data_IF_335140519506
#
_entry.id   IF_335140519506
#
_cell.length_a   1.000
_cell.length_b   1.000
_cell.length_c   1.000
_cell.angle_alpha   90.00
_cell.angle_beta   90.00
_cell.angle_gamma   90.00
#
_symmetry.space_group_name_H-M   'P 1'
#
loop_
_entity.id
_entity.type
_entity.pdbx_description
1 polymer ?
#
# COMPACT_ATOMS: atom_id res chain seq x y z
N UNK A 1 17.46 -16.82 -1.20
CA UNK A 1 17.75 -15.79 -2.29
C UNK A 1 17.10 -15.22 -3.07
N UNK A 2 15.55 -16.23 -3.85
CA UNK A 2 14.71 -15.75 -5.11
C UNK A 2 13.96 -14.96 -3.76
N UNK A 3 13.76 -15.61 -2.66
CA UNK A 3 12.45 -14.81 -1.55
C UNK A 3 12.96 -13.18 -1.22
N UNK A 4 14.02 -12.78 -0.99
CA UNK A 4 14.80 -11.46 -0.96
C UNK A 4 14.29 -10.93 -2.18
N UNK A 5 14.35 -10.93 -3.45
CA UNK A 5 14.07 -10.58 -4.27
C UNK A 5 12.85 -10.43 -4.90
N UNK A 6 12.07 -11.04 -4.43
CA UNK A 6 10.46 -11.06 -4.54
C UNK A 6 10.06 -10.19 -3.36
N UNK A 7 10.78 -10.39 -2.22
CA UNK A 7 10.09 -9.11 -1.35
C UNK A 7 10.78 -8.10 -2.01
N UNK A 8 11.59 -7.60 -2.64
CA UNK A 8 12.20 -6.39 -2.80
C UNK A 8 11.34 -6.03 -3.92
N UNK A 9 10.62 -6.69 -4.46
CA UNK A 9 10.32 -6.47 -6.03
C UNK A 9 8.49 -6.24 -6.00
N UNK A 10 7.97 -6.79 -4.77
CA UNK A 10 6.77 -6.53 -4.45
C UNK A 10 6.64 -5.18 -3.32
N UNK A 11 7.87 -4.32 -2.81
CA UNK A 11 7.74 -3.38 -2.11
C UNK A 11 8.09 -2.75 -2.78
N UNK A 12 8.60 -2.74 -4.04
CA UNK A 12 8.82 -1.43 -4.98
C UNK A 12 6.91 -1.27 -6.31
N UNK A 13 6.76 -2.36 -6.60
CA UNK A 13 5.82 -2.17 -6.66
C UNK A 13 4.73 -1.88 -5.83
N UNK A 14 4.90 -2.09 -4.71
CA UNK A 14 3.92 -1.40 -3.48
C UNK A 14 3.72 0.26 -3.25
N UNK A 15 5.33 0.24 -3.60
CA UNK A 15 5.50 1.68 -3.25
C UNK A 15 5.64 2.91 -4.23
N UNK A 16 4.80 2.41 -5.65
CA UNK A 16 4.97 3.02 -7.10
C UNK A 16 3.46 3.03 -6.77
N UNK A 17 2.83 1.83 -6.57
CA UNK A 17 1.24 1.43 -6.48
C UNK A 17 0.81 3.09 -5.64
N UNK A 18 1.03 3.06 -4.26
CA UNK A 18 0.92 4.25 -2.94
C UNK A 18 1.14 5.80 -4.12
N UNK A 19 2.40 5.41 -4.21
CA UNK A 19 3.05 7.26 -5.09
C UNK A 19 1.93 7.19 -6.56
N UNK A 20 1.42 6.33 -6.80
CA UNK A 20 0.80 6.65 -8.36
C UNK A 20 -0.61 6.89 -7.60
N UNK A 21 -1.25 6.42 -6.33
CA UNK A 21 -2.27 6.93 -6.12
C UNK A 21 -2.77 8.09 -5.69
N UNK A 22 -1.96 8.51 -4.52
CA UNK A 22 -1.29 10.31 -4.21
C UNK A 22 -1.50 10.63 -5.39
N UNK A 23 -0.54 10.46 -6.15
CA UNK A 23 -0.60 11.61 -7.66
C UNK A 23 -2.19 11.82 -8.51
N UNK A 24 -2.84 10.43 -8.12
CA UNK A 24 -4.19 10.94 -8.63
C UNK A 24 -5.16 11.38 -7.60
N UNK A 25 -5.14 11.04 -6.34
CA UNK A 25 -6.58 11.70 -5.57
C UNK A 25 -5.67 13.24 -5.25
N UNK A 26 -4.88 13.52 -4.91
CA UNK A 26 -4.22 14.85 -4.84
C UNK A 26 -2.63 14.89 -5.83
N UNK A 27 -2.88 15.64 -6.57
CA UNK A 27 -1.34 15.82 -7.46
C UNK A 27 -0.38 17.20 -6.81
N UNK A 28 -1.09 17.75 -5.92
CA UNK A 28 -0.57 18.83 -5.02
C UNK A 28 0.51 18.18 -3.94
N UNK A 29 -0.13 17.39 -2.94
CA UNK A 29 0.56 16.73 -2.13
C UNK A 29 1.44 15.32 -2.36
N UNK A 30 1.24 15.37 -4.05
CA UNK A 30 2.21 14.12 -4.76
C UNK A 30 3.58 15.13 -4.90
N UNK A 31 3.35 16.11 -5.66
CA UNK A 31 4.70 16.93 -5.13
C UNK A 31 5.46 17.42 -4.63
N UNK A 32 5.10 17.51 -3.38
CA UNK A 32 5.37 17.66 -1.60
C UNK A 32 6.10 16.40 -1.55
N UNK A 33 5.12 15.25 -1.26
CA UNK A 33 6.12 13.96 -0.86
C UNK A 33 7.17 13.34 -1.79
N UNK A 34 7.46 13.43 -3.10
CA UNK A 34 7.86 13.08 -4.35
C UNK A 34 9.69 13.18 -4.09
N UNK A 35 10.05 14.34 -3.40
CA UNK A 35 11.75 14.94 -3.10
C UNK A 35 12.20 14.85 -1.90
N UNK A 36 13.13 14.45 -1.05
CA UNK A 36 13.93 14.64 -0.07
C UNK A 36 13.85 13.67 0.91
N UNK A 37 13.70 14.18 2.19
CA UNK A 37 13.42 13.59 3.28
C UNK A 37 11.81 13.43 3.54
N UNK A 38 10.72 14.29 3.06
CA UNK A 38 9.83 14.35 2.63
C UNK A 38 9.09 12.44 2.01
N UNK A 39 10.17 12.47 0.96
CA UNK A 39 9.70 11.13 0.06
C UNK A 39 10.36 10.04 1.36
N UNK A 40 11.57 9.89 2.00
CA UNK A 40 11.84 8.71 3.34
C UNK A 40 10.52 8.94 4.18
N UNK A 41 10.40 9.99 4.52
CA UNK A 41 8.70 9.37 5.70
C UNK A 41 7.94 9.14 5.27
N UNK A 42 7.35 9.31 4.18
CA UNK A 42 6.55 8.49 3.47
C UNK A 42 6.44 7.49 3.19
N UNK A 43 7.68 6.87 2.58
CA UNK A 43 8.53 5.41 2.40
C UNK A 43 8.25 4.70 3.91
N UNK A 44 8.69 5.43 4.84
CA UNK A 44 8.77 4.56 6.12
C UNK A 44 7.39 4.24 6.88
N UNK A 45 6.36 5.13 6.57
CA UNK A 45 4.73 5.19 7.17
C UNK A 45 4.55 4.26 6.09
N UNK A 46 4.85 4.19 4.80
CA UNK A 46 3.98 2.83 4.15
C UNK A 46 4.84 1.89 4.24
N UNK A 47 6.05 1.42 4.06
CA UNK A 47 6.65 0.34 5.06
C UNK A 47 6.56 -0.16 6.73
N UNK A 48 5.72 0.28 7.06
CA UNK A 48 5.03 0.19 7.95
C UNK A 48 3.58 0.08 8.07
N UNK A 49 2.96 -0.29 7.25
CA UNK A 49 1.56 -0.45 6.81
C UNK A 49 0.55 0.81 7.16
N UNK A 50 1.25 1.85 6.64
CA UNK A 50 1.04 3.00 7.55
C UNK A 50 0.00 3.34 8.74
N UNK A 51 0.63 2.57 9.54
CA UNK A 51 0.63 2.45 11.18
C UNK A 51 0.88 4.16 11.94
N UNK A 52 0.36 4.18 13.15
CA UNK A 52 0.71 5.14 13.92
C UNK A 52 2.31 5.05 14.27
N UNK A 53 3.40 5.98 13.62
CA UNK A 53 4.25 6.03 13.97
C UNK A 53 5.08 7.51 14.90
N UNK A 54 5.73 7.13 15.79
CA UNK A 54 6.76 8.55 16.60
C UNK A 54 7.55 9.49 15.66
N UNK A 55 7.90 10.46 15.96
CA UNK A 55 9.35 10.93 15.31
C UNK A 55 10.54 10.52 15.35
N UNK A 56 10.54 9.28 17.06
CA UNK A 56 11.75 8.83 16.97
C UNK A 56 12.09 7.70 16.34
N UNK A 57 11.06 6.95 15.66
CA UNK A 57 10.48 5.63 15.37
C UNK A 57 10.87 6.48 13.67
N UNK A 58 10.56 7.17 13.33
CA UNK A 58 10.26 7.68 11.52
C UNK A 58 12.33 8.12 11.90
N UNK A 59 12.78 8.87 12.59
CA UNK A 59 13.93 9.54 12.55
C UNK A 59 15.18 8.36 12.23
N UNK A 60 14.79 7.48 13.93
CA UNK A 60 15.68 6.38 13.34
C UNK A 60 15.70 5.38 12.15
N UNK A 61 14.58 5.01 11.57
CA UNK A 61 14.00 4.42 10.49
C UNK A 61 14.90 4.86 9.29
N UNK A 62 14.74 6.16 8.75
CA UNK A 62 15.28 6.92 7.87
C UNK A 62 16.64 7.42 8.14
N UNK A 63 17.01 7.46 9.40
CA UNK A 63 18.59 8.25 9.38
C UNK A 63 18.58 9.57 9.59
N UNK A 64 17.67 10.23 10.43
CA UNK A 64 17.67 11.72 9.97
C UNK A 64 17.60 12.25 11.90
N UNK A 65 17.86 13.01 12.03
CA UNK A 65 18.07 14.57 13.29
C UNK A 65 16.57 14.54 13.66
N UNK A 66 16.04 14.27 14.75
CA UNK A 66 14.38 14.34 15.38
C UNK A 66 13.90 15.48 15.15
N UNK A 67 14.80 16.54 14.96
CA UNK A 67 14.56 17.93 14.51
C UNK A 67 14.39 18.19 12.90
N UNK A 68 15.25 17.68 12.37
CA UNK A 68 14.55 17.72 10.84
C UNK A 68 13.57 16.94 10.36
N UNK A 69 13.18 15.47 10.84
CA UNK A 69 11.78 14.75 10.74
C UNK A 69 10.95 15.88 11.44
N UNK A 70 10.70 16.85 12.01
CA UNK A 70 9.98 16.85 13.10
C UNK A 70 9.69 18.60 11.85
N UNK A 71 10.73 19.18 11.62
CA UNK A 71 10.34 20.12 10.77
C UNK A 71 9.15 19.96 8.97
N UNK A 72 9.81 18.61 8.88
CA UNK A 72 8.88 17.79 7.68
C UNK A 72 7.66 17.40 7.62
N UNK A 73 7.45 16.60 8.99
CA UNK A 73 6.20 16.11 9.56
C UNK A 73 5.01 17.34 9.67
N UNK A 74 5.57 18.99 9.86
CA UNK A 74 4.77 19.85 10.66
C UNK A 74 4.59 21.01 9.40
N UNK A 75 5.40 20.63 8.23
CA UNK A 75 4.62 21.19 6.68
C UNK A 75 3.73 19.91 6.22
N UNK A 76 4.23 18.60 6.22
CA UNK A 76 3.13 17.55 5.57
C UNK A 76 1.73 17.59 6.44
N UNK A 77 1.77 18.14 7.32
CA UNK A 77 0.64 18.29 8.23
C UNK A 77 -0.39 19.87 7.67
N UNK A 78 0.21 20.36 7.58
CA UNK A 78 -0.17 21.56 7.32
C UNK A 78 -1.11 21.72 6.24
N UNK A 79 0.36 20.90 4.88
CA UNK A 79 -0.43 20.46 3.70
C UNK A 79 -1.80 18.98 3.51
N UNK A 80 -1.41 18.89 4.74
CA UNK A 80 -3.11 17.57 4.61
C UNK A 80 -2.94 16.70 4.10
N UNK A 81 -1.50 16.05 4.15
CA UNK A 81 -0.86 15.06 3.58
C UNK A 81 -0.78 14.10 5.11
N UNK A 82 -0.76 14.13 6.38
CA UNK A 82 -0.69 13.60 7.93
C UNK A 82 -2.39 13.92 8.09
N UNK A 83 -2.01 13.16 9.32
CA UNK A 83 -2.88 12.98 10.44
C UNK A 83 -1.63 12.95 11.73
N UNK A 84 -1.94 13.59 12.47
CA UNK A 84 -1.54 13.70 13.97
C UNK A 84 -2.69 13.42 14.86
N UNK A 85 -2.03 12.41 15.91
CA UNK A 85 -2.67 11.77 17.00
C UNK A 85 -1.70 11.85 18.32
N UNK A 86 -1.84 12.73 19.83
CA UNK A 86 -1.65 12.40 20.28
C UNK A 86 -1.97 11.19 21.28
N UNK A 87 -0.73 10.83 22.31
CA UNK A 87 -1.09 9.52 23.14
C UNK A 87 0.30 9.88 24.24
N UNK A 88 -0.45 9.94 25.56
CA UNK A 88 0.25 10.07 27.14
C UNK A 88 0.84 11.30 26.25
N UNK A 89 2.82 11.82 26.10
CA UNK A 89 3.23 12.45 25.64
C UNK A 89 3.88 12.61 24.50
N UNK A 90 3.32 11.74 23.54
CA UNK A 90 4.05 11.13 22.44
C UNK A 90 3.12 12.00 20.80
N UNK A 91 3.64 12.39 20.62
CA UNK A 91 2.86 12.71 18.60
C UNK A 91 3.34 11.50 18.23
N UNK A 92 2.10 11.07 17.77
CA UNK A 92 1.94 9.92 16.70
C UNK A 92 1.72 10.49 14.99
N UNK A 93 2.34 10.21 14.32
CA UNK A 93 1.84 10.32 12.53
C UNK A 93 1.73 9.11 11.91
N UNK A 94 0.23 9.79 10.99
CA UNK A 94 -0.15 8.29 9.80
C UNK A 94 -0.24 9.82 8.60
N UNK A 95 -0.51 8.29 7.42
CA UNK A 95 -0.64 9.20 6.28
C UNK A 95 -2.60 9.24 6.06
N UNK A 96 -3.12 10.28 5.73
CA UNK A 96 -4.71 10.21 5.95
C UNK A 96 -4.82 9.49 4.74
N UNK A 97 -6.02 8.55 5.54
CA UNK A 97 -6.48 7.63 3.81
C UNK A 97 -7.42 8.16 2.95
N UNK A 98 -7.74 9.95 2.91
CA UNK A 98 -8.21 10.45 1.42
C UNK A 98 -7.17 10.64 0.95
N UNK A 99 -5.75 10.91 1.41
CA UNK A 99 -4.76 11.20 0.63
C UNK A 99 -4.17 9.60 -0.11
N UNK A 100 -4.06 8.56 0.78
CA UNK A 100 -3.90 7.42 0.92
C UNK A 100 -5.04 6.27 0.39
N UNK A 101 -4.96 5.64 -0.49
CA UNK A 101 -5.58 4.28 -0.78
C UNK A 101 -4.62 3.33 -0.30
N UNK A 102 -4.79 2.40 0.64
CA UNK A 102 -4.36 1.26 1.09
C UNK A 102 -4.57 0.39 -0.28
N UNK A 103 -3.50 -0.01 0.06
CA UNK A 103 -2.90 -1.54 -1.35
C UNK A 103 -4.63 -2.28 -1.55
N UNK A 104 -4.39 -2.43 -2.64
CA UNK A 104 -5.71 -3.64 -2.85
C UNK A 104 -5.23 -4.49 -2.16
N UNK A 105 -6.32 -5.08 -1.48
CA UNK A 105 -5.93 -6.25 -0.69
C UNK A 105 -5.47 -7.35 -1.02
N UNK A 106 -3.90 -7.80 -0.42
CA UNK A 106 -3.32 -8.92 -1.59
C UNK A 106 -3.97 -10.05 -1.25
N UNK A 107 -5.23 -9.70 -1.30
CA UNK A 107 -6.38 -11.21 -1.37
C UNK A 107 -7.20 -10.60 -2.86
N UNK A 108 -7.45 -9.30 -3.22
CA UNK A 108 -7.95 -9.47 -4.92
C UNK A 108 -7.18 -9.48 -5.65
N UNK A 109 -5.37 -8.86 -5.39
CA UNK A 109 -4.22 -9.44 -6.22
C UNK A 109 -3.91 -10.89 -6.68
N UNK A 110 -3.82 -11.59 -4.85
CA UNK A 110 -3.99 -13.31 -5.30
C UNK A 110 -5.34 -13.74 -5.62
N UNK A 111 -6.45 -13.32 -5.64
CA UNK A 111 -7.47 -13.29 -6.54
C UNK A 111 -7.26 -13.30 -8.48
N UNK A 112 -6.74 -12.18 -8.57
CA UNK A 112 -6.26 -12.08 -9.68
C UNK A 112 -5.59 -12.54 -10.48
N UNK A 113 -4.67 -12.97 -9.45
CA UNK A 113 -3.69 -14.15 -10.15
C UNK A 113 -3.53 -15.67 -10.32
N UNK A 114 -4.52 -15.85 -8.86
CA UNK A 114 -5.18 -17.21 -9.07
C UNK A 114 -6.01 -17.34 -10.40
N UNK A 115 -7.01 -16.62 -10.49
CA UNK A 115 -8.35 -16.34 -11.77
C UNK A 115 -7.26 -16.58 -13.22
N UNK A 116 -5.98 -15.67 -13.21
CA UNK A 116 -5.53 -16.09 -14.38
C UNK A 116 -4.53 -17.48 -14.34
N UNK A 117 -4.28 -17.30 -13.17
CA UNK A 117 -3.31 -18.82 -13.78
C UNK A 117 -3.76 -20.05 -13.47
N UNK A 118 -4.77 -19.93 -13.18
CA UNK A 118 -6.30 -21.13 -13.65
C UNK A 118 -6.56 -20.97 -15.18
N UNK A 119 -6.88 -19.38 -15.46
CA UNK A 119 -7.20 -19.48 -17.00
C UNK A 119 -6.53 -19.78 -17.86
N UNK A 120 -4.71 -19.93 -17.46
CA UNK A 120 -3.26 -19.99 -18.38
C UNK A 120 -3.49 -21.64 -18.21
N UNK A 121 -3.59 -22.20 -17.04
CA UNK A 121 -3.63 -23.68 -17.14
C UNK A 121 -4.97 -24.17 -18.17
N UNK A 122 -6.15 -23.95 -17.85
CA UNK A 122 -7.01 -24.29 -18.40
C UNK A 122 -7.05 -24.15 -20.17
N UNK A 123 -6.81 -23.06 -20.71
CA UNK A 123 -6.60 -22.88 -21.86
C UNK A 123 -5.18 -23.57 -22.96
N UNK A 124 -4.20 -24.10 -21.91
CA UNK A 124 -3.24 -25.10 -22.07
C UNK A 124 -3.62 -26.41 -22.13
N UNK A 125 -4.23 -26.33 -21.30
CA UNK A 125 -4.96 -27.96 -21.24
C UNK A 125 -5.72 -28.59 -21.81
N UNK A 126 -6.96 -27.56 -22.85
CA UNK A 126 -8.54 -28.05 -23.25
C UNK A 126 -8.31 -27.26 -24.20
N UNK A 127 -7.81 -26.33 -24.69
CA UNK A 127 -8.27 -25.36 -26.28
C UNK A 127 -9.62 -24.61 -26.29
N UNK A 128 -10.59 -24.73 -25.24
CA UNK A 128 -11.67 -24.61 -24.93
C UNK A 128 -12.07 -23.00 -24.30
N UNK A 129 -11.32 -21.99 -24.75
CA UNK A 129 -11.06 -20.91 -23.80
C UNK A 129 -12.87 -20.42 -23.25
N UNK A 130 -14.03 -20.70 -23.41
CA UNK A 130 -15.22 -19.97 -23.23
C UNK A 130 -15.53 -20.80 -22.01
N UNK A 131 -15.32 -21.99 -21.49
CA UNK A 131 -15.56 -22.99 -20.13
C UNK A 131 -14.41 -22.34 -19.15
N UNK A 132 -13.19 -22.19 -19.40
CA UNK A 132 -12.23 -21.37 -18.76
C UNK A 132 -13.09 -20.16 -18.43
N UNK A 133 -12.89 -19.19 -19.16
CA UNK A 133 -13.87 -17.50 -18.65
C UNK A 133 -14.64 -18.02 -17.63
N UNK A 134 -15.78 -18.84 -18.04
CA UNK A 134 -17.09 -19.31 -16.85
C UNK A 134 -16.35 -19.48 -15.81
N UNK A 135 -15.58 -20.16 -16.10
CA UNK A 135 -14.81 -21.12 -14.50
C UNK A 135 -14.14 -20.42 -13.46
N UNK A 136 -13.64 -18.92 -14.21
CA UNK A 136 -12.82 -18.10 -13.70
C UNK A 136 -14.00 -17.55 -13.22
N UNK A 137 -14.83 -16.57 -13.76
CA UNK A 137 -15.60 -15.50 -13.03
C UNK A 137 -16.45 -16.77 -12.21
N UNK A 138 -16.45 -18.23 -12.09
CA UNK A 138 -17.58 -18.23 -11.00
C UNK A 138 -16.85 -18.45 -9.82
N UNK A 139 -15.21 -18.83 -9.91
CA UNK A 139 -14.62 -18.82 -9.07
C UNK A 139 -14.16 -17.59 -8.42
N UNK A 140 -14.07 -16.26 -8.89
CA UNK A 140 -13.75 -15.46 -8.35
C UNK A 140 -14.69 -14.78 -7.66
N UNK A 141 -16.16 -15.26 -7.99
CA UNK A 141 -17.67 -14.46 -7.37
C UNK A 141 -17.13 -15.42 -5.76
N UNK A 142 -16.82 -16.89 -6.40
CA UNK A 142 -17.61 -17.71 -4.80
C UNK A 142 -16.24 -17.27 -3.83
N UNK A 143 -15.00 -16.80 -4.24
CA UNK A 143 -13.61 -16.04 -3.79
C UNK A 143 -14.55 -15.09 -2.80
N UNK A 144 -14.56 -13.89 -3.63
CA UNK A 144 -15.31 -12.52 -2.72
C UNK A 144 -16.35 -12.87 -2.18
N UNK A 145 -17.22 -13.46 -2.22
CA UNK A 145 -18.47 -14.00 -1.14
C UNK A 145 -17.88 -14.65 -0.40
N UNK A 146 -16.52 -15.27 -0.26
CA UNK A 146 -15.98 -16.16 1.24
C UNK A 146 -15.34 -15.10 1.49
N UNK A 147 -14.10 -14.13 1.38
CA UNK A 147 -14.10 -13.34 2.12
C UNK A 147 -14.44 -12.15 2.61
N UNK A 148 -15.74 -11.67 2.14
CA UNK A 148 -17.12 -10.70 2.75
C UNK A 148 -17.44 -11.35 4.13
N UNK A 149 -17.20 -12.87 3.97
CA UNK A 149 -17.41 -13.53 5.31
C UNK A 149 -16.68 -13.35 6.03
N UNK A 150 -14.99 -13.52 5.38
CA UNK A 150 -13.75 -13.85 7.13
C UNK A 150 -13.87 -11.98 7.30
N UNK A 151 -14.06 -11.21 6.71
CA UNK A 151 -13.96 -9.59 7.03
C UNK A 151 -14.73 -9.29 8.25
N UNK A 152 -16.03 -9.84 8.09
CA UNK A 152 -17.64 -9.81 8.81
C UNK A 152 -17.17 -10.57 10.41
N UNK A 153 -16.06 -11.23 10.66
CA UNK A 153 -16.04 -12.42 11.88
C UNK A 153 -15.09 -11.92 12.57
#
# INVERSE_FOLDING_TARGET
MLLVELKRTILRLYVDYCFSSIKRRDPRAFEIVRRGVKRKITMCLLRNGNDWMSISEIAREIGVSKATVQDHLEVMLREGILEDMRIMNRRLFKIREEVFSPFPPLSELALALLSASFLVLYVVFRKEILLGVFLGMVFSIILIRFFDKLEAA
#
